data_IF_816600476291
#
_entry.id   IF_816600476291
#
_cell.length_a   1.000
_cell.length_b   1.000
_cell.length_c   1.000
_cell.angle_alpha   90.00
_cell.angle_beta   90.00
_cell.angle_gamma   90.00
#
_symmetry.space_group_name_H-M   'P 1'
#
loop_
_entity.id
_entity.type
_entity.pdbx_description
1 polymer ?
#
# COMPACT_ATOMS: atom_id res chain seq x y z
N UNK A 1 1.81 19.11 6.06
CA UNK A 1 1.76 17.09 6.40
C UNK A 1 2.65 16.44 7.14
N UNK A 2 2.01 15.57 7.95
CA UNK A 2 2.93 14.95 8.71
C UNK A 2 2.73 13.45 8.24
N UNK A 3 4.16 12.95 8.07
CA UNK A 3 4.30 11.73 7.55
C UNK A 3 4.29 10.41 8.71
N UNK A 4 4.04 9.54 9.14
CA UNK A 4 3.83 8.51 9.87
C UNK A 4 3.96 7.15 9.48
N UNK A 5 5.17 6.41 9.89
CA UNK A 5 5.86 5.15 9.54
C UNK A 5 4.78 4.50 10.62
N UNK A 6 4.22 3.01 10.05
CA UNK A 6 3.74 1.99 10.89
C UNK A 6 4.85 0.77 10.42
N UNK A 7 5.51 0.34 11.56
CA UNK A 7 6.56 -1.14 10.79
C UNK A 7 5.75 -2.06 11.04
N UNK A 8 5.74 -2.77 9.94
CA UNK A 8 5.38 -4.33 9.31
C UNK A 8 5.55 -5.04 10.21
N UNK A 9 4.38 -5.82 10.94
CA UNK A 9 4.66 -6.97 11.76
C UNK A 9 4.71 -8.66 10.82
N UNK A 10 5.93 -9.08 11.63
CA UNK A 10 6.39 -10.21 10.75
C UNK A 10 5.95 -10.12 9.19
N UNK A 11 5.21 -10.59 8.35
CA UNK A 11 5.36 -10.64 6.57
C UNK A 11 4.50 -9.78 6.45
N UNK A 12 3.74 -8.38 7.57
CA UNK A 12 3.67 -7.35 6.63
C UNK A 12 4.48 -6.36 6.05
N UNK A 13 4.14 -5.59 5.02
CA UNK A 13 4.75 -4.34 4.29
C UNK A 13 4.67 -3.27 5.18
N UNK A 14 5.67 -2.55 5.64
CA UNK A 14 5.56 -0.88 6.45
C UNK A 14 4.24 -0.22 5.54
N UNK A 15 3.35 0.24 6.46
CA UNK A 15 2.30 1.05 6.55
C UNK A 15 2.94 2.11 6.83
N UNK A 16 2.49 3.43 5.84
CA UNK A 16 2.61 4.95 6.08
C UNK A 16 1.38 5.31 6.24
N UNK A 17 0.70 6.70 7.07
CA UNK A 17 -0.20 7.36 7.43
C UNK A 17 0.29 8.59 7.17
N UNK A 18 -0.61 9.36 6.68
CA UNK A 18 -0.14 10.44 6.00
C UNK A 18 -0.85 11.81 6.43
N UNK A 19 -1.09 12.32 7.14
CA UNK A 19 -1.85 13.94 7.50
C UNK A 19 -1.91 15.16 6.29
N UNK A 20 -2.67 14.97 5.79
CA UNK A 20 -2.45 17.01 5.08
C UNK A 20 -3.72 17.83 5.74
N UNK A 21 -4.08 18.72 5.66
CA UNK A 21 -4.70 19.76 6.29
C UNK A 21 -6.40 19.45 5.63
N UNK A 22 -6.43 18.78 4.68
CA UNK A 22 -7.82 18.42 3.55
C UNK A 22 -7.72 17.06 2.93
N UNK A 23 -7.34 16.41 3.90
CA UNK A 23 -7.51 14.66 3.56
C UNK A 23 -6.31 13.88 4.02
N UNK A 24 -6.29 12.51 4.44
CA UNK A 24 -5.73 11.90 5.12
C UNK A 24 -5.47 10.53 4.55
N UNK A 25 -4.38 9.98 3.99
CA UNK A 25 -3.93 8.74 3.50
C UNK A 25 -3.65 7.99 4.06
N UNK A 26 -3.80 6.41 3.69
CA UNK A 26 -2.76 5.17 4.24
C UNK A 26 -2.20 4.56 3.02
N UNK A 27 -0.92 4.33 2.98
CA UNK A 27 -0.18 3.84 2.08
C UNK A 27 0.23 2.17 2.54
N UNK A 28 -0.25 1.16 2.01
CA UNK A 28 -0.26 0.20 2.41
C UNK A 28 -1.00 -0.54 3.55
N UNK A 29 -1.45 -1.71 3.52
CA UNK A 29 -2.49 -2.29 4.70
C UNK A 29 -1.87 -3.56 5.49
N UNK A 30 -0.78 -3.86 5.11
CA UNK A 30 0.15 -5.03 5.52
C UNK A 30 -1.20 -6.42 5.31
N UNK A 31 -0.91 -7.34 6.52
CA UNK A 31 -1.79 -8.85 5.77
C UNK A 31 -3.16 -8.92 6.39
N UNK A 32 -3.96 -9.71 6.38
CA UNK A 32 -5.03 -9.56 6.88
C UNK A 32 -4.54 -9.93 8.46
N UNK A 33 -3.87 -10.65 8.79
CA UNK A 33 -3.60 -11.32 10.05
C UNK A 33 -3.20 -10.29 11.12
N UNK A 34 -3.34 -8.93 10.79
CA UNK A 34 -2.71 -7.97 11.76
C UNK A 34 -3.83 -6.96 11.83
N UNK A 35 -5.22 -7.17 11.06
CA UNK A 35 -5.73 -5.60 10.29
C UNK A 35 -6.32 -4.87 11.30
N UNK A 36 -6.92 -5.65 12.93
CA UNK A 36 -7.51 -5.16 13.47
C UNK A 36 -6.79 -4.55 14.45
N UNK A 37 -5.10 -5.07 14.96
CA UNK A 37 -4.18 -4.25 15.64
C UNK A 37 -3.56 -2.82 14.35
N UNK A 38 -3.86 -2.75 13.24
CA UNK A 38 -3.40 -1.86 12.28
C UNK A 38 -4.26 -0.63 12.47
N UNK A 39 -5.46 -1.07 12.69
CA UNK A 39 -7.01 -0.26 12.80
C UNK A 39 -6.64 0.63 13.87
N UNK A 40 -6.42 0.05 15.32
CA UNK A 40 -6.04 0.94 16.32
C UNK A 40 -4.62 1.29 15.82
N UNK A 41 -4.31 1.19 15.72
CA UNK A 41 -2.58 1.61 15.24
C UNK A 41 -2.92 3.32 14.31
N UNK A 42 -3.67 3.05 13.38
CA UNK A 42 -3.93 3.89 12.47
C UNK A 42 -4.79 5.16 13.24
N UNK A 43 -6.14 4.69 14.02
CA UNK A 43 -6.72 5.16 14.68
C UNK A 43 -6.31 6.69 15.77
N UNK A 44 -5.22 5.64 16.32
CA UNK A 44 -4.40 6.72 17.60
C UNK A 44 -3.40 7.53 17.34
N UNK A 45 -2.94 7.34 15.67
CA UNK A 45 -1.87 8.40 14.87
C UNK A 45 -2.98 9.54 14.59
N UNK A 46 -4.39 9.26 13.60
CA UNK A 46 -5.42 10.18 13.10
C UNK A 46 -5.92 10.91 14.49
N UNK A 47 -6.03 10.48 15.63
CA UNK A 47 -6.66 11.43 16.56
C UNK A 47 -7.85 11.58 16.68
N UNK A 48 -8.89 10.69 16.05
CA UNK A 48 -10.98 11.50 15.58
C UNK A 48 -10.49 11.79 14.00
N UNK A 49 -9.32 12.34 13.08
CA UNK A 49 -10.03 12.54 12.13
C UNK A 49 -9.83 11.23 11.33
N UNK A 50 -10.60 12.01 10.01
CA UNK A 50 -10.57 10.54 9.44
C UNK A 50 -9.69 9.84 8.53
N UNK A 51 -9.95 8.69 7.58
CA UNK A 51 -8.89 8.31 6.88
C UNK A 51 -9.76 8.01 5.39
N UNK A 52 -9.29 9.27 4.54
CA UNK A 52 -10.04 9.45 3.19
C UNK A 52 -9.92 8.16 2.26
N UNK A 53 -8.60 7.82 2.04
CA UNK A 53 -8.32 6.60 1.03
C UNK A 53 -7.27 5.84 1.77
N UNK A 54 -7.22 4.58 1.27
CA UNK A 54 -6.21 3.76 0.99
C UNK A 54 -5.04 4.06 -0.21
N UNK A 55 -4.04 3.89 -0.26
CA UNK A 55 -2.89 3.95 -1.82
C UNK A 55 -2.02 2.67 -1.63
N UNK A 56 -2.37 1.71 -2.72
CA UNK A 56 -1.49 0.34 -2.36
C UNK A 56 -0.18 0.43 -3.07
N UNK A 57 0.78 0.18 -2.93
CA UNK A 57 1.86 0.27 -3.88
C UNK A 57 2.04 -1.29 -4.57
N UNK A 58 0.75 -1.57 -4.27
CA UNK A 58 0.65 -3.35 -5.42
C UNK A 58 -0.48 -4.02 -4.61
N UNK A 59 -0.88 -5.14 -5.29
CA UNK A 59 -1.61 -6.11 -4.58
C UNK A 59 -1.16 -7.20 -4.18
N UNK A 60 0.13 -7.47 -3.81
CA UNK A 60 0.37 -8.60 -2.64
C UNK A 60 0.05 -8.05 -1.31
N UNK A 61 -0.23 -9.48 -1.02
CA UNK A 61 -0.90 -10.36 0.12
C UNK A 61 -0.05 -9.22 1.62
N UNK A 62 1.14 -9.35 1.39
CA UNK A 62 1.97 -8.22 2.55
C UNK A 62 1.13 -6.73 2.49
N UNK A 63 1.08 -6.22 1.38
CA UNK A 63 0.63 -4.66 1.02
C UNK A 63 -0.82 -4.12 0.92
N UNK A 64 -1.77 -5.74 0.89
CA UNK A 64 -3.39 -5.41 0.56
C UNK A 64 -4.38 -6.30 1.58
N UNK A 65 -3.69 -7.34 1.92
CA UNK A 65 -4.25 -8.05 2.42
C UNK A 65 -5.39 -7.82 3.56
N UNK A 66 -4.65 -6.94 4.29
CA UNK A 66 -5.68 -5.79 5.59
C UNK A 66 -6.67 -4.77 5.37
N UNK A 67 -6.15 -4.47 3.65
CA UNK A 67 -7.06 -3.29 2.69
C UNK A 67 -8.88 -2.81 2.91
N UNK A 68 -9.23 -4.33 2.89
CA UNK A 68 -10.69 -4.14 3.10
C UNK A 68 -11.03 -4.12 4.60
N UNK A 69 -10.51 -4.83 5.12
CA UNK A 69 -10.99 -4.25 6.87
C UNK A 69 -10.99 -3.17 7.50
N UNK A 70 -9.49 -2.57 6.91
CA UNK A 70 -8.72 -0.90 7.33
C UNK A 70 -10.37 -0.22 6.52
N UNK A 71 -10.91 -0.25 5.49
CA UNK A 71 -11.45 0.75 4.36
C UNK A 71 -13.00 0.66 5.29
N UNK A 72 -13.28 -0.72 5.89
CA UNK A 72 -14.46 -0.78 6.37
C UNK A 72 -14.81 -0.37 7.81
N UNK A 73 -13.30 -0.43 8.59
CA UNK A 73 -13.40 0.09 9.59
C UNK A 73 -13.07 2.00 10.08
N UNK A 74 -12.98 2.39 8.62
CA UNK A 74 -12.92 3.70 8.34
C UNK A 74 -13.96 4.34 7.28
N UNK A 75 -15.19 3.48 7.31
CA UNK A 75 -16.42 4.51 6.56
C UNK A 75 -16.51 4.16 5.21
N UNK A 76 -15.98 2.64 4.80
CA UNK A 76 -15.35 2.55 3.67
C UNK A 76 -14.53 3.29 2.93
N UNK A 77 -13.26 3.85 3.55
CA UNK A 77 -12.86 4.84 2.21
C UNK A 77 -12.12 3.83 1.41
N UNK A 78 -12.81 4.40 0.12
CA UNK A 78 -11.72 3.94 -0.80
C UNK A 78 -10.58 3.32 -1.39
N UNK A 79 -10.40 2.50 -1.96
CA UNK A 79 -9.21 1.17 -1.80
C UNK A 79 -8.25 1.39 -3.27
N UNK A 80 -7.25 2.30 -3.61
CA UNK A 80 -6.77 2.66 -5.10
C UNK A 80 -5.48 1.73 -4.96
N UNK A 81 -5.23 1.18 -6.32
CA UNK A 81 -4.24 0.28 -6.67
C UNK A 81 -4.02 0.61 -8.09
N UNK A 82 -2.94 0.59 -8.70
CA UNK A 82 -2.76 0.03 -9.97
C UNK A 82 -4.09 -0.62 -10.85
N UNK A 83 -4.43 -0.06 -12.06
CA UNK A 83 -5.43 -0.89 -12.92
C UNK A 83 -5.21 -2.45 -13.02
N UNK A 84 -3.33 -2.61 -12.85
CA UNK A 84 -3.58 -3.93 -13.59
C UNK A 84 -3.53 -5.08 -11.90
N UNK A 85 -3.62 -4.14 -10.93
CA UNK A 85 -3.98 -5.26 -9.80
C UNK A 85 -5.42 -5.52 -9.28
N UNK A 86 -6.01 -4.24 -10.13
CA UNK A 86 -7.85 -4.27 -9.73
C UNK A 86 -7.98 -5.82 -9.62
N UNK A 87 -8.21 -6.44 -11.32
CA UNK A 87 -8.96 -7.72 -10.93
C UNK A 87 -8.10 -8.97 -10.10
N UNK A 88 -6.82 -8.77 -9.70
CA UNK A 88 -6.74 -9.91 -8.47
C UNK A 88 -7.01 -9.24 -7.04
N UNK A 89 -7.93 -8.07 -7.14
CA UNK A 89 -7.87 -7.55 -5.76
C UNK A 89 -9.52 -7.83 -5.20
N UNK A 90 -9.81 -7.38 -6.30
CA UNK A 90 -11.72 -7.52 -6.83
C UNK A 90 -12.44 -8.84 -6.84
N UNK A 91 -11.50 -10.21 -7.44
CA UNK A 91 -11.68 -11.61 -7.52
C UNK A 91 -11.09 -12.29 -6.21
N UNK A 92 -10.59 -11.70 -5.09
CA UNK A 92 -9.78 -12.06 -4.16
C UNK A 92 -8.83 -13.48 -4.54
N UNK A 93 -8.27 -13.11 -5.79
CA UNK A 93 -6.84 -13.97 -6.18
C UNK A 93 -5.96 -13.98 -5.61
N UNK A 94 -5.82 -15.24 -4.58
CA UNK A 94 -4.74 -15.65 -3.67
C UNK A 94 -3.48 -16.29 -4.17
N UNK A 95 -3.24 -16.90 -5.83
CA UNK A 95 -1.81 -16.77 -6.42
C UNK A 95 -2.14 -15.43 -7.10
N UNK A 96 -2.64 -14.70 -7.62
CA UNK A 96 -1.87 -13.66 -8.23
C UNK A 96 -1.43 -12.29 -6.87
N UNK A 97 -1.83 -12.35 -5.87
CA UNK A 97 -1.85 -11.76 -4.82
C UNK A 97 -1.07 -12.49 -3.75
N UNK A 98 -0.39 -13.39 -3.92
CA UNK A 98 0.71 -14.11 -3.10
C UNK A 98 0.15 -14.56 -2.15
N UNK A 99 -1.02 -14.40 -1.48
CA UNK A 99 -1.70 -15.19 -0.19
C UNK A 99 -1.39 -16.94 0.06
N UNK A 100 -1.57 -17.10 -0.85
CA UNK A 100 -1.05 -18.74 -1.39
C UNK A 100 0.18 -18.90 -0.18
N UNK A 101 1.00 -18.62 -0.29
CA UNK A 101 2.72 -18.26 -0.13
C UNK A 101 2.60 -17.99 1.32
N UNK A 102 1.49 -17.57 1.98
CA UNK A 102 1.30 -17.00 3.72
C UNK A 102 0.13 -18.08 3.81
N UNK A 103 0.09 -18.75 3.31
CA UNK A 103 -1.16 -19.85 3.82
C UNK A 103 -2.60 -18.91 4.33
N UNK A 104 -2.75 -18.27 3.61
CA UNK A 104 -3.91 -17.29 3.66
C UNK A 104 -4.98 -16.72 2.66
N UNK A 105 -6.03 -16.33 2.76
CA UNK A 105 -6.94 -16.17 1.55
C UNK A 105 -6.73 -14.51 1.70
N UNK A 106 -7.30 -14.64 0.23
CA UNK A 106 -7.32 -12.62 -0.12
C UNK A 106 -8.48 -12.66 -0.26
N UNK A 107 -8.71 -11.22 0.98
CA UNK A 107 -9.98 -10.81 1.01
C UNK A 107 -10.61 -10.52 -0.60
N UNK A 108 -11.65 -10.27 -1.31
CA UNK A 108 -11.88 -9.96 -2.39
C UNK A 108 -12.81 -8.19 -2.01
N UNK A 109 -12.12 -7.22 -2.31
CA UNK A 109 -12.36 -5.91 -2.19
C UNK A 109 -12.77 -4.54 -3.69
N UNK A 110 -13.27 -4.06 -2.98
CA UNK A 110 -13.55 -2.99 -4.84
C UNK A 110 -12.46 -2.17 -4.26
N UNK A 111 -11.92 -1.93 -5.49
CA UNK A 111 -11.02 -1.21 -5.70
C UNK A 111 -10.87 0.25 -6.95
N UNK A 112 -10.43 1.13 -6.89
CA UNK A 112 -10.30 2.37 -7.75
C UNK A 112 -8.67 2.27 -8.09
N UNK A 113 -8.92 2.35 -10.14
CA UNK A 113 -7.72 1.73 -10.73
C UNK A 113 -6.92 3.76 -10.46
N UNK A 114 -5.65 3.15 -10.20
CA UNK A 114 -4.67 4.36 -10.52
C UNK A 114 -3.89 4.30 -12.01
N UNK A 115 -4.16 5.61 -12.04
CA UNK A 115 -3.36 5.67 -13.37
C UNK A 115 -1.87 6.43 -12.99
N UNK A 116 -1.10 6.43 -14.10
CA UNK A 116 0.82 6.98 -14.23
C UNK A 116 0.66 8.60 -13.77
N UNK A 117 1.50 8.80 -13.01
CA UNK A 117 1.56 10.49 -12.61
C UNK A 117 -0.16 11.26 -11.80
N UNK A 118 -0.59 10.32 -11.67
CA UNK A 118 -1.99 10.38 -10.83
C UNK A 118 -1.13 11.15 -9.28
N UNK A 119 -2.17 12.47 -8.82
CA UNK A 119 -1.91 13.42 -7.88
C UNK A 119 -2.55 13.39 -7.01
N UNK A 120 -2.78 13.13 -5.51
CA UNK A 120 -3.35 13.47 -4.64
C UNK A 120 -2.95 14.88 -3.85
N UNK A 121 -4.18 15.85 -3.71
CA UNK A 121 -3.55 17.38 -3.32
C UNK A 121 -4.14 17.05 -1.84
N UNK A 122 -3.12 17.05 -0.64
CA UNK A 122 -3.77 16.97 0.58
C UNK A 122 -3.41 18.42 1.58
N UNK A 123 -3.64 19.42 0.70
CA UNK A 123 -3.71 21.33 1.42
C UNK A 123 -2.15 21.68 1.47
N UNK A 124 -1.54 21.29 2.41
CA UNK A 124 -0.38 21.48 2.64
C UNK A 124 0.78 20.59 1.99
N UNK A 125 0.36 20.03 0.92
CA UNK A 125 1.30 19.10 0.27
C UNK A 125 0.46 18.05 -0.76
N UNK A 126 1.08 17.69 -1.55
CA UNK A 126 0.57 16.18 -2.33
C UNK A 126 1.28 15.12 -2.72
N UNK A 127 1.11 13.88 -3.19
CA UNK A 127 1.80 12.90 -2.93
C UNK A 127 1.61 12.61 -4.33
N UNK A 128 2.23 12.46 -5.29
CA UNK A 128 2.64 11.76 -7.24
C UNK A 128 2.37 10.44 -7.03
N UNK A 129 2.01 9.70 -7.82
CA UNK A 129 1.89 8.14 -8.40
C UNK A 129 2.92 7.96 -9.36
N UNK A 130 4.37 6.87 -8.99
CA UNK A 130 5.00 6.90 -10.55
C UNK A 130 4.84 5.12 -9.92
N UNK A 131 4.72 5.13 -11.55
CA UNK A 131 4.54 3.63 -12.14
C UNK A 131 6.15 2.88 -11.95
N UNK A 132 6.14 1.71 -11.27
CA UNK A 132 7.51 1.76 -11.34
C UNK A 132 7.61 -0.10 -11.26
N UNK A 133 6.97 -0.40 -12.95
CA UNK A 133 7.03 -1.72 -13.24
C UNK A 133 8.68 -2.55 -13.05
N UNK A 134 8.54 -4.12 -12.71
CA UNK A 134 9.70 -4.80 -12.63
C UNK A 134 9.41 -6.01 -11.47
N UNK A 135 9.38 -5.45 -10.51
CA UNK A 135 8.58 -6.26 -9.32
C UNK A 135 7.20 -7.02 -9.43
N UNK A 136 6.62 -6.40 -9.64
CA UNK A 136 4.75 -6.51 -10.72
C UNK A 136 4.60 -5.82 -11.31
N UNK A 137 3.67 -6.18 -12.25
CA UNK A 137 3.04 -5.46 -13.53
C UNK A 137 2.37 -4.22 -12.56
N UNK A 138 2.04 -3.98 -11.39
CA UNK A 138 1.03 -3.29 -10.45
C UNK A 138 1.86 -2.25 -9.79
N UNK A 139 3.20 -2.36 -9.76
CA UNK A 139 3.75 -1.67 -8.53
C UNK A 139 3.84 -0.40 -8.92
N UNK A 140 3.68 0.56 -7.80
CA UNK A 140 3.78 2.35 -8.00
C UNK A 140 4.06 2.49 -6.48
N UNK A 141 5.28 3.99 -7.08
CA UNK A 141 5.46 4.44 -5.90
C UNK A 141 4.78 5.49 -5.40
N UNK A 142 4.75 6.03 -4.41
CA UNK A 142 4.00 7.48 -4.06
C UNK A 142 5.21 8.43 -3.41
N UNK A 143 5.47 9.63 -4.18
CA UNK A 143 6.33 10.83 -4.31
C UNK A 143 6.01 11.88 -3.51
N UNK A 144 6.50 12.04 -2.95
CA UNK A 144 6.28 13.38 -1.64
C UNK A 144 7.33 14.52 -1.93
N UNK A 145 7.25 15.22 -3.19
CA UNK A 145 8.06 16.11 -3.85
C UNK A 145 8.28 17.49 -2.50
N UNK A 146 7.63 17.79 -1.28
CA UNK A 146 7.89 18.57 -0.40
C UNK A 146 8.84 18.06 0.46
N UNK A 147 9.10 16.85 0.75
CA UNK A 147 9.84 16.31 1.20
C UNK A 147 11.02 15.10 0.59
N UNK A 148 11.20 15.30 -1.01
CA UNK A 148 12.45 14.75 -1.72
C UNK A 148 12.09 13.07 -0.74
N UNK A 149 10.82 12.27 -0.83
CA UNK A 149 10.72 11.20 -0.19
C UNK A 149 9.65 10.77 -1.24
N UNK A 150 10.41 9.10 -1.16
CA UNK A 150 9.30 8.05 -1.84
C UNK A 150 9.29 7.11 -0.79
N UNK A 151 7.69 6.54 -1.07
CA UNK A 151 7.27 4.90 -0.62
C UNK A 151 7.23 3.90 -1.79
N UNK A 152 7.51 3.28 -1.36
CA UNK A 152 7.96 1.97 -2.69
C UNK A 152 7.60 0.53 -2.63
N UNK A 153 6.99 0.47 -1.23
CA UNK A 153 6.34 -0.76 -0.66
C UNK A 153 8.02 -1.57 -0.89
N UNK A 154 8.06 -3.27 -1.65
CA UNK A 154 8.71 -3.99 -1.90
C UNK A 154 9.37 -3.82 -3.10
N UNK A 155 9.50 -2.96 -3.63
CA UNK A 155 9.91 -2.59 -4.66
C UNK A 155 12.12 -2.45 -4.54
N UNK A 156 12.45 -1.66 -3.27
CA UNK A 156 13.34 -1.44 -2.84
C UNK A 156 14.23 -2.56 -2.46
N UNK A 157 15.51 -3.36 -2.40
CA UNK A 157 15.70 -4.45 -1.84
C UNK A 157 16.41 -3.95 -0.49
N UNK A 158 16.12 -4.56 0.44
CA UNK A 158 17.07 -4.49 1.36
C UNK A 158 18.52 -4.28 0.72
N UNK A 159 19.46 -3.03 1.55
CA UNK A 159 20.60 -3.25 1.76
C UNK A 159 21.52 -4.53 2.14
N UNK A 160 21.52 -5.43 2.75
CA UNK A 160 21.70 -7.31 2.65
C UNK A 160 21.32 -7.89 1.95
N UNK A 161 20.39 -7.63 0.90
CA UNK A 161 20.34 -8.94 -0.08
C UNK A 161 20.63 -8.00 -1.30
N UNK A 162 21.24 -9.31 -2.42
CA UNK A 162 21.92 -9.01 -3.69
C UNK A 162 20.29 -8.57 -4.24
N UNK A 163 19.99 -7.88 -4.56
CA UNK A 163 18.80 -7.33 -6.27
C UNK A 163 18.42 -8.48 -6.87
N UNK A 164 17.47 -8.50 -7.57
CA UNK A 164 17.22 -10.00 -8.25
C UNK A 164 17.66 -9.33 -9.74
N UNK A 165 18.26 -8.13 -9.87
CA UNK A 165 19.03 -7.79 -11.25
C UNK A 165 20.38 -7.71 -10.85
N UNK A 166 20.77 -8.24 -9.96
CA UNK A 166 22.51 -8.57 -9.66
C UNK A 166 22.91 -10.25 -9.69
N UNK A 167 21.97 -11.17 -9.71
CA UNK A 167 22.00 -12.41 -10.26
C UNK A 167 22.47 -12.36 -11.68
N UNK A 168 23.37 -13.18 -11.81
CA UNK A 168 24.35 -13.22 -13.20
C UNK A 168 23.09 -13.84 -13.56
N UNK A 169 22.79 -13.08 -15.43
CA UNK A 169 22.14 -14.01 -16.03
C UNK A 169 23.03 -14.99 -17.00
N UNK A 170 22.81 -16.35 -16.18
CA UNK A 170 23.51 -17.58 -16.76
C UNK A 170 23.52 -18.36 -15.56
N UNK A 171 22.45 -19.34 -15.78
CA UNK A 171 22.05 -20.78 -15.52
C UNK A 171 20.74 -21.29 -15.90
#
# INVERSE_FOLDING_TARGET
>A
MRIVRLPGIHHDSNAVVVIGNVGNLLIDAGTSWYQSLQVERISGILDNVSLERILLTGRRFPCSGGAKHISESFSDCPIHVHKSGQASLESGDFFTTWANRFDSDMPSTKTVGLEENEIFVLGNGQVSTIYLPGHSNDSVGYYFDDKKMMVCGAILPRADRPSRWDLPTGC
#
